data_IF_904358078355
#
_entry.id   IF_904358078355
#
_cell.length_a   1.000
_cell.length_b   1.000
_cell.length_c   1.000
_cell.angle_alpha   90.00
_cell.angle_beta   90.00
_cell.angle_gamma   90.00
#
_symmetry.space_group_name_H-M   'P 1'
#
loop_
_entity.id
_entity.type
_entity.pdbx_description
1 polymer ?
#
# COMPACT_ATOMS: atom_id res chain seq x y z
N UNK A 1 13.21 -20.59 -2.89
CA UNK A 1 13.40 -18.28 -2.38
C UNK A 1 12.64 -17.87 -3.74
N UNK A 2 11.81 -17.59 -3.45
CA UNK A 2 10.71 -16.54 -4.88
C UNK A 2 12.12 -15.49 -5.60
N UNK A 3 12.43 -15.96 -6.56
CA UNK A 3 13.46 -14.91 -7.32
C UNK A 3 11.84 -13.85 -8.15
N UNK A 4 11.80 -13.22 -6.93
CA UNK A 4 11.12 -12.17 -7.75
C UNK A 4 11.81 -10.93 -8.09
N UNK A 5 11.46 -10.05 -9.13
CA UNK A 5 12.36 -9.39 -9.70
C UNK A 5 12.20 -7.72 -8.60
N UNK A 6 13.73 -7.29 -8.40
CA UNK A 6 14.09 -6.34 -7.31
C UNK A 6 13.02 -5.19 -7.62
N UNK A 7 12.59 -4.83 -8.73
CA UNK A 7 11.29 -3.67 -9.27
C UNK A 7 10.15 -4.04 -7.98
N UNK A 8 9.49 -5.51 -7.56
CA UNK A 8 8.52 -6.05 -7.47
C UNK A 8 8.76 -6.02 -5.72
N UNK A 9 9.98 -6.26 -4.98
CA UNK A 9 10.25 -6.22 -3.81
C UNK A 9 10.19 -4.68 -3.00
N UNK A 10 10.51 -3.60 -4.46
CA UNK A 10 10.76 -2.16 -3.95
C UNK A 10 9.42 -2.12 -3.66
N UNK A 11 8.05 -1.90 -4.65
CA UNK A 11 6.95 -1.84 -4.49
C UNK A 11 6.23 -2.46 -3.35
N UNK A 12 6.24 -3.65 -3.06
CA UNK A 12 5.67 -4.31 -1.90
C UNK A 12 6.08 -2.97 -0.13
N UNK A 13 7.89 -3.11 -0.53
CA UNK A 13 8.34 -1.84 0.58
C UNK A 13 7.67 -0.74 0.52
N UNK A 14 7.54 -0.38 -0.37
CA UNK A 14 6.92 1.25 -0.35
C UNK A 14 5.52 1.11 -0.25
N UNK A 15 4.93 0.11 -0.14
CA UNK A 15 3.55 0.19 0.43
C UNK A 15 3.13 -0.29 1.41
N UNK A 16 3.78 -0.92 1.92
CA UNK A 16 3.97 -1.60 3.65
C UNK A 16 4.23 -0.19 4.39
N UNK A 17 5.19 0.68 3.85
CA UNK A 17 6.41 1.75 4.35
C UNK A 17 4.63 2.93 4.49
N UNK A 18 4.12 3.40 3.47
CA UNK A 18 2.53 3.91 3.66
C UNK A 18 1.37 3.21 4.44
N UNK A 19 1.05 2.14 4.47
CA UNK A 19 0.04 1.81 5.23
C UNK A 19 0.73 1.75 6.62
N UNK A 20 1.76 1.53 7.09
CA UNK A 20 2.04 1.73 8.65
C UNK A 20 2.68 2.82 8.97
N UNK A 21 2.64 4.09 7.99
CA UNK A 21 3.11 5.32 7.99
C UNK A 21 1.57 5.90 9.29
N UNK A 22 2.10 6.21 10.30
CA UNK A 22 1.89 7.29 10.83
C UNK A 22 1.10 8.16 10.74
N UNK A 23 1.28 9.15 8.98
CA UNK A 23 1.15 10.21 8.62
C UNK A 23 -0.08 10.03 7.83
N UNK A 24 -0.40 8.58 7.81
CA UNK A 24 -1.85 8.82 6.79
C UNK A 24 -3.21 8.68 7.52
N UNK A 25 -3.12 9.15 9.18
CA UNK A 25 -4.60 10.38 9.74
C UNK A 25 -4.60 11.40 9.56
N UNK A 26 -4.35 11.85 8.48
CA UNK A 26 -4.35 13.45 8.28
C UNK A 26 -5.64 13.48 7.04
N UNK A 27 -6.09 12.45 6.44
CA UNK A 27 -6.86 12.38 5.60
C UNK A 27 -8.01 11.94 6.17
N UNK A 28 -8.10 11.24 7.13
CA UNK A 28 -9.47 10.93 7.90
C UNK A 28 -9.69 11.78 8.49
N UNK A 29 -9.13 12.71 9.28
CA UNK A 29 -9.48 13.74 10.19
C UNK A 29 -10.31 14.65 9.36
N UNK A 30 -10.16 14.71 8.35
CA UNK A 30 -10.72 16.19 7.32
C UNK A 30 -11.55 15.54 6.05
N UNK A 31 -10.89 14.68 5.57
CA UNK A 31 -12.50 13.97 4.64
C UNK A 31 -12.98 12.56 4.89
N UNK A 32 -12.69 12.12 6.29
CA UNK A 32 -14.04 10.81 6.92
C UNK A 32 -13.66 9.86 6.60
N UNK A 33 -14.80 9.26 6.08
CA UNK A 33 -14.75 7.40 5.66
C UNK A 33 -13.87 7.85 3.98
N UNK A 34 -13.76 9.22 3.23
CA UNK A 34 -12.91 9.09 2.00
C UNK A 34 -11.63 9.09 2.32
N UNK A 35 -10.84 9.24 3.32
CA UNK A 35 -9.61 9.10 3.44
C UNK A 35 -9.30 7.79 3.41
N UNK A 36 -9.83 6.55 3.80
CA UNK A 36 -10.04 4.87 3.81
C UNK A 36 -10.09 4.81 2.24
N UNK A 37 -10.27 4.94 1.34
CA UNK A 37 -10.08 5.32 -0.40
C UNK A 37 -8.73 4.71 -0.36
N UNK A 38 -7.97 5.40 0.16
CA UNK A 38 -6.52 5.24 -0.64
C UNK A 38 -5.67 4.31 0.36
N UNK A 39 -5.96 3.95 1.19
CA UNK A 39 -5.63 2.27 2.21
C UNK A 39 -5.73 1.48 1.25
N UNK A 40 -7.51 1.83 0.91
CA UNK A 40 -8.23 0.37 -0.36
C UNK A 40 -7.70 0.11 -1.13
N UNK A 41 -7.10 1.53 -1.78
CA UNK A 41 -6.34 1.34 -2.93
C UNK A 41 -4.94 1.25 -2.89
N UNK A 42 -3.84 0.90 -1.46
CA UNK A 42 -3.08 0.77 -1.23
C UNK A 42 -2.68 -0.89 -1.50
N UNK A 43 -4.20 -1.23 -0.63
CA UNK A 43 -4.08 -2.70 -0.15
C UNK A 43 -4.46 -3.52 -1.21
N UNK A 44 -5.24 -2.93 -2.67
CA UNK A 44 -5.34 -3.83 -3.67
C UNK A 44 -4.17 -3.84 -4.65
N UNK A 45 -3.15 -2.74 -4.54
CA UNK A 45 -2.13 -2.70 -5.24
C UNK A 45 -1.18 -3.72 -4.80
N UNK A 46 -1.07 -4.13 -3.11
CA UNK A 46 -0.38 -4.97 -2.73
C UNK A 46 -1.10 -6.38 -2.98
N UNK A 47 -2.01 -6.47 -2.95
CA UNK A 47 -2.80 -7.92 -3.63
C UNK A 47 -2.02 -7.84 -5.01
N UNK A 48 -2.09 -7.03 -6.05
CA UNK A 48 -2.07 -7.38 -7.13
C UNK A 48 -0.32 -7.65 -7.55
N UNK A 49 0.17 -6.52 -6.51
CA UNK A 49 1.78 -7.28 -6.78
C UNK A 49 2.37 -8.14 -6.88
N UNK A 50 1.44 -8.72 -5.29
CA UNK A 50 2.23 -10.26 -4.79
C UNK A 50 1.47 -11.38 -5.64
N UNK A 51 0.14 -10.67 -6.06
CA UNK A 51 -0.40 -12.47 -7.11
C UNK A 51 0.30 -12.18 -8.67
N UNK A 52 0.29 -11.10 -9.05
CA UNK A 52 0.93 -11.15 -10.38
C UNK A 52 2.33 -11.75 -10.42
N UNK A 53 2.38 -13.03 -11.17
CA UNK A 53 3.77 -14.15 -11.71
C UNK A 53 4.67 -12.53 -12.29
#
# INVERSE_FOLDING_TARGET
MLNMPKQKWIKIIIILIYLFSPIDILPEAVLGPLGLVDDAAAILLLIQTVLKK
#
